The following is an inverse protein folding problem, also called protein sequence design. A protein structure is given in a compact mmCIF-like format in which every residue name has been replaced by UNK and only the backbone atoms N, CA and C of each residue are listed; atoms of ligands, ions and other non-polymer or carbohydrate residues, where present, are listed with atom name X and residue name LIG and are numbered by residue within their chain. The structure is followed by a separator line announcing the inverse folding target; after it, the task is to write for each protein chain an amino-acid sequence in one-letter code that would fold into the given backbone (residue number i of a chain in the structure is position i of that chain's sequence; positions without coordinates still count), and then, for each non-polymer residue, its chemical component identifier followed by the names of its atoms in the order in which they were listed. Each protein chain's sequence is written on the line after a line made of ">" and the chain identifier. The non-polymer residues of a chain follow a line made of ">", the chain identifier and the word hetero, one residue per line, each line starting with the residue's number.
data_IF_694898635661
#
_entry.id   IF_694898635661
#
_cell.length_a   1.000
_cell.length_b   1.000
_cell.length_c   1.000
_cell.angle_alpha   90.00
_cell.angle_beta   90.00
_cell.angle_gamma   90.00
#
_symmetry.space_group_name_H-M   'P 1'
#
loop_
_entity.id
_entity.type
_entity.pdbx_description
1 polymer ?
#
# COMPACT_ATOMS: atom_id res chain seq x y z
N UNK A 1 -1.67 11.34 22.46
CA UNK A 1 -1.38 12.27 21.45
C UNK A 1 -0.79 13.80 21.85
N UNK A 2 -0.22 14.46 21.00
CA UNK A 2 0.66 15.81 21.05
C UNK A 2 0.24 16.40 20.13
N UNK A 3 -0.07 17.78 20.74
CA UNK A 3 -0.07 18.97 19.37
C UNK A 3 1.78 19.52 19.36
N UNK A 4 1.98 18.62 17.85
CA UNK A 4 3.47 18.74 17.67
C UNK A 4 3.60 20.09 17.11
N UNK A 5 2.98 21.09 16.42
CA UNK A 5 3.19 22.07 16.11
C UNK A 5 3.78 23.35 17.40
N UNK A 6 2.55 22.62 18.67
CA UNK A 6 2.87 23.43 19.89
C UNK A 6 2.48 25.27 19.62
N UNK A 7 1.80 25.56 18.61
CA UNK A 7 2.08 27.02 18.38
C UNK A 7 0.77 27.75 18.64
N UNK A 8 -0.45 26.64 18.25
CA UNK A 8 -2.05 27.32 18.36
C UNK A 8 -2.66 26.03 19.67
N UNK A 9 -3.67 26.77 20.40
CA UNK A 9 -4.31 25.66 21.51
C UNK A 9 -3.53 25.97 22.95
N UNK A 10 -2.51 27.23 22.60
CA UNK A 10 -1.89 27.02 24.02
C UNK A 10 -0.60 26.00 24.29
N UNK A 11 0.04 25.68 23.24
CA UNK A 11 0.38 23.85 22.88
C UNK A 11 -0.18 22.82 23.20
N UNK A 12 -1.53 23.23 23.69
CA UNK A 12 -2.76 21.64 24.32
C UNK A 12 -2.49 20.87 23.06
N UNK A 13 -3.14 19.41 23.07
CA UNK A 13 -3.83 18.65 22.41
C UNK A 13 -5.03 19.32 22.16
N UNK A 14 -5.46 19.34 20.93
CA UNK A 14 -6.83 19.06 20.32
C UNK A 14 -7.61 17.73 20.74
N UNK A 15 -8.74 18.03 19.68
CA UNK A 15 -9.71 16.64 19.62
C UNK A 15 -9.42 15.87 18.71
N UNK A 16 -9.85 14.94 18.42
CA UNK A 16 -9.11 13.56 17.43
C UNK A 16 -10.34 13.29 17.12
N UNK A 17 -11.24 12.78 15.60
CA UNK A 17 -12.18 12.38 15.47
C UNK A 17 -12.37 10.86 14.96
N UNK A 18 -12.60 9.91 15.13
CA UNK A 18 -12.51 8.75 15.00
C UNK A 18 -13.39 8.12 14.39
N UNK A 19 -13.78 7.73 13.52
CA UNK A 19 -14.95 6.54 13.00
C UNK A 19 -14.94 5.72 11.82
N UNK A 20 -15.36 4.73 11.63
CA UNK A 20 -15.37 3.28 10.70
C UNK A 20 -16.41 2.96 9.86
N UNK A 21 -16.17 2.14 8.96
CA UNK A 21 -17.31 1.66 8.02
C UNK A 21 -16.75 0.47 7.08
N UNK A 22 -17.77 -0.42 6.93
CA UNK A 22 -17.80 -1.34 6.14
C UNK A 22 -17.53 -1.11 5.11
N UNK A 23 -17.39 -1.82 3.95
CA UNK A 23 -18.11 -1.51 2.24
C UNK A 23 -19.42 -1.63 2.71
N UNK A 24 -20.34 -1.37 1.71
CA UNK A 24 -21.69 -2.17 1.37
C UNK A 24 -21.16 -3.18 0.30
N UNK A 25 -20.45 -2.91 -0.54
CA UNK A 25 -20.51 -4.32 -1.33
C UNK A 25 -19.08 -4.72 -1.33
N UNK A 26 -19.32 -6.03 -0.51
CA UNK A 26 -18.43 -6.83 -0.52
C UNK A 26 -16.95 -7.43 -1.54
N UNK A 27 -17.67 -7.28 -2.57
CA UNK A 27 -17.24 -7.51 -4.15
C UNK A 27 -15.64 -6.85 -3.77
N UNK A 28 -15.41 -5.83 -2.98
CA UNK A 28 -14.68 -5.05 -2.91
C UNK A 28 -13.73 -5.44 -1.62
N UNK A 29 -13.71 -6.26 -1.52
CA UNK A 29 -12.62 -6.83 -0.44
C UNK A 29 -12.10 -8.18 -0.94
N UNK A 30 -12.39 -8.43 -2.47
CA UNK A 30 -11.70 -9.67 -3.12
C UNK A 30 -12.69 -11.11 -2.81
N UNK A 31 -12.27 -11.65 -3.58
CA UNK A 31 -12.84 -12.89 -3.54
C UNK A 31 -13.09 -14.45 -2.15
N UNK A 32 -11.94 -13.81 -1.83
CA UNK A 32 -11.33 -14.66 -0.01
C UNK A 32 -11.58 -13.75 1.22
N UNK A 33 -12.11 -12.69 1.23
CA UNK A 33 -12.27 -11.69 2.36
C UNK A 33 -13.82 -11.11 2.59
N UNK A 34 -13.87 -10.32 3.38
CA UNK A 34 -15.10 -10.05 3.67
C UNK A 34 -15.36 -9.44 5.37
N UNK A 35 -16.10 -8.48 5.20
CA UNK A 35 -16.18 -7.25 6.46
C UNK A 35 -15.20 -6.36 6.75
N UNK A 36 -14.06 -6.22 5.20
CA UNK A 36 -13.13 -5.36 5.73
C UNK A 36 -13.51 -3.77 6.35
N UNK A 37 -12.84 -3.78 7.63
CA UNK A 37 -12.97 -2.35 8.35
C UNK A 37 -11.82 -1.28 7.95
N UNK A 38 -12.37 -0.07 7.03
CA UNK A 38 -11.38 1.03 6.86
C UNK A 38 -12.21 2.16 8.65
N UNK A 39 -11.27 2.42 8.35
CA UNK A 39 -11.13 3.42 9.52
C UNK A 39 -10.83 5.23 8.98
N UNK A 40 -11.23 6.28 9.88
CA UNK A 40 -10.94 7.77 8.84
C UNK A 40 -10.44 8.05 10.76
N UNK A 41 -9.13 8.93 10.56
CA UNK A 41 -8.86 9.92 11.66
C UNK A 41 -8.87 10.51 11.00
N UNK A 42 -9.62 12.09 12.12
CA UNK A 42 -9.37 13.19 11.52
C UNK A 42 -8.27 13.75 12.86
N UNK A 43 -7.98 15.32 12.49
CA UNK A 43 -7.04 16.01 13.52
C UNK A 43 -8.20 17.04 13.45
N UNK A 44 -8.94 17.43 14.69
CA UNK A 44 -9.74 18.37 15.02
C UNK A 44 -9.29 19.44 15.74
N UNK A 45 -8.14 19.81 15.92
CA UNK A 45 -7.96 21.01 15.92
C UNK A 45 -7.94 21.65 14.82
N UNK A 46 -8.12 23.03 15.25
CA UNK A 46 -8.49 24.17 14.37
C UNK A 46 -7.90 25.41 14.87
N UNK A 47 -7.60 26.37 14.22
CA UNK A 47 -7.65 27.70 14.84
C UNK A 47 -7.93 29.04 14.00
N UNK A 48 -8.96 29.59 13.95
CA UNK A 48 -9.48 30.76 12.81
C UNK A 48 -8.49 31.32 12.35
N UNK A 49 -7.76 31.84 12.66
CA UNK A 49 -6.58 32.83 12.49
C UNK A 49 -4.89 32.41 11.65
N UNK A 50 -5.56 30.81 12.26
CA UNK A 50 -3.82 30.14 12.04
C UNK A 50 -3.86 29.44 10.49
N UNK A 51 -2.47 28.52 10.06
CA UNK A 51 -2.49 27.80 9.34
C UNK A 51 -2.78 26.12 9.72
N UNK A 52 -3.18 25.23 8.55
CA UNK A 52 -3.29 23.93 9.16
C UNK A 52 -2.24 23.36 9.31
N UNK A 53 -0.70 23.58 9.21
CA UNK A 53 0.36 23.24 10.09
C UNK A 53 0.80 23.93 10.96
N UNK A 54 0.06 24.79 11.75
CA UNK A 54 0.13 25.43 13.15
C UNK A 54 -0.78 24.54 14.15
N UNK A 55 -1.73 23.85 13.46
CA UNK A 55 -2.21 22.74 14.33
C UNK A 55 -1.81 21.41 14.06
N UNK A 56 -0.54 21.41 13.73
CA UNK A 56 0.07 20.04 13.48
C UNK A 56 -0.29 18.79 15.06
N UNK A 57 -0.91 18.01 14.73
CA UNK A 57 -1.31 16.91 16.04
C UNK A 57 -0.22 15.59 15.72
N UNK A 58 0.67 15.15 16.86
CA UNK A 58 0.57 13.85 16.67
C UNK A 58 0.03 13.04 17.20
N UNK A 59 -0.26 11.69 16.60
CA UNK A 59 -2.13 11.00 16.90
C UNK A 59 -0.96 9.80 17.13
N UNK A 60 -1.19 8.67 17.94
CA UNK A 60 -0.87 7.75 18.51
C UNK A 60 -1.65 6.62 18.77
N UNK A 61 -2.30 5.53 17.53
CA UNK A 61 -2.84 4.70 17.47
C UNK A 61 -2.30 3.32 18.42
N UNK A 62 -2.77 2.68 19.29
CA UNK A 62 -2.37 1.33 19.95
C UNK A 62 -2.98 0.18 19.82
N UNK A 63 -3.02 -0.71 19.21
CA UNK A 63 -3.62 -1.87 18.44
C UNK A 63 -3.12 -3.36 19.21
N UNK A 64 -4.15 -3.57 19.80
CA UNK A 64 -4.43 -4.88 19.89
C UNK A 64 -4.56 -6.06 18.93
N UNK A 65 -3.79 -6.26 17.76
CA UNK A 65 -3.68 -6.87 16.71
C UNK A 65 -4.39 -8.59 17.21
N UNK A 66 -4.86 -9.47 17.12
CA UNK A 66 -4.94 -10.55 16.99
C UNK A 66 -3.70 -11.07 16.21
N UNK A 67 -3.59 -12.36 16.62
CA UNK A 67 -2.08 -12.77 15.82
C UNK A 67 -2.43 -12.65 14.42
N UNK A 68 -1.65 -12.19 13.66
CA UNK A 68 -1.08 -12.43 12.02
C UNK A 68 -1.28 -11.00 11.53
N UNK A 69 -1.89 -9.94 11.96
CA UNK A 69 -1.47 -8.67 11.18
C UNK A 69 -0.42 -7.79 11.52
N UNK A 70 0.41 -7.11 11.14
CA UNK A 70 1.42 -6.66 11.37
C UNK A 70 1.52 -5.04 10.97
N UNK A 71 0.91 -4.58 10.22
CA UNK A 71 0.44 -2.84 9.05
C UNK A 71 -1.19 -2.73 9.21
N UNK A 72 -0.98 -1.37 8.60
CA UNK A 72 -2.33 -1.14 7.82
C UNK A 72 -2.09 -0.49 6.77
N UNK A 73 -2.82 -0.74 5.84
CA UNK A 73 -2.84 -0.26 4.02
C UNK A 73 -3.32 1.19 4.54
N UNK A 74 -2.74 2.39 3.76
CA UNK A 74 -3.11 3.69 4.20
C UNK A 74 -3.17 4.18 3.08
N UNK A 75 -4.25 5.06 2.73
CA UNK A 75 -4.49 6.00 1.32
C UNK A 75 -4.02 7.34 1.66
N UNK A 76 -2.83 7.94 0.74
CA UNK A 76 -2.06 8.61 0.47
C UNK A 76 -3.19 9.77 -0.12
N UNK A 77 -3.75 10.60 0.38
CA UNK A 77 -4.41 11.78 0.15
C UNK A 77 -4.14 12.55 -1.12
N UNK A 78 -2.82 12.73 -1.44
CA UNK A 78 -2.09 13.46 -2.22
C UNK A 78 -1.86 12.95 -3.47
N UNK A 79 -1.33 11.43 -3.53
CA UNK A 79 -1.06 10.86 -4.66
C UNK A 79 -2.48 9.80 -5.35
N UNK A 80 -3.41 10.06 -4.05
CA UNK A 80 -4.12 8.43 -4.35
C UNK A 80 -3.82 6.90 -4.22
N UNK A 81 -2.68 6.95 -3.87
CA UNK A 81 -1.98 5.66 -3.82
C UNK A 81 -2.19 5.03 -2.46
N UNK A 82 -2.38 3.55 -2.05
CA UNK A 82 -2.06 3.14 -0.94
C UNK A 82 -0.47 2.32 -0.90
N UNK A 83 -0.55 2.52 0.44
CA UNK A 83 0.74 1.87 1.22
C UNK A 83 0.64 1.12 2.25
N UNK A 84 1.37 -0.16 2.33
CA UNK A 84 1.45 -0.94 3.64
C UNK A 84 2.27 -0.51 4.97
N UNK A 85 2.06 0.02 5.51
CA UNK A 85 2.82 0.64 6.75
C UNK A 85 2.59 -0.20 7.61
N UNK A 86 3.97 -0.80 7.92
CA UNK A 86 4.43 -1.80 9.34
C UNK A 86 4.30 -1.03 10.44
N UNK A 87 3.80 -1.83 11.37
CA UNK A 87 3.94 -1.03 12.85
C UNK A 87 4.85 -1.65 13.57
N UNK A 88 5.77 -0.93 14.23
CA UNK A 88 6.51 -1.78 15.59
C UNK A 88 5.85 -1.53 16.38
N UNK A 89 5.90 -2.68 17.51
CA UNK A 89 5.53 -2.82 18.63
C UNK A 89 6.41 -1.82 19.30
N UNK A 90 5.56 -1.18 20.60
CA UNK A 90 5.86 -0.42 21.92
C UNK A 90 4.66 -0.65 22.92
N UNK A 91 5.47 -0.95 23.85
CA UNK A 91 4.63 -1.39 24.84
C UNK A 91 3.71 -2.29 24.66
N UNK A 92 3.77 -3.64 24.05
CA UNK A 92 3.00 -4.69 23.38
C UNK A 92 2.12 -4.69 22.79
N UNK A 93 2.00 -3.47 22.60
CA UNK A 93 0.56 -3.23 21.19
C UNK A 93 1.44 -2.63 19.87
N UNK A 94 0.85 -2.69 18.68
CA UNK A 94 1.30 -2.53 17.30
C UNK A 94 1.08 -0.98 17.17
N UNK A 95 1.95 0.18 17.00
CA UNK A 95 1.85 1.64 16.97
C UNK A 95 1.92 2.40 15.39
N UNK A 96 0.72 2.54 15.14
CA UNK A 96 0.55 3.69 14.40
C UNK A 96 0.98 5.22 14.90
N UNK A 97 1.77 5.82 13.85
CA UNK A 97 1.44 7.34 14.25
C UNK A 97 1.61 8.04 13.19
N UNK A 98 0.50 8.78 13.47
CA UNK A 98 -0.21 10.30 12.41
C UNK A 98 0.24 11.58 12.70
N UNK A 99 1.04 12.33 11.72
CA UNK A 99 1.22 13.49 11.58
C UNK A 99 0.54 14.59 11.09
N UNK A 100 -0.97 14.80 11.21
CA UNK A 100 -1.70 15.36 10.60
C UNK A 100 -1.77 17.05 10.76
N UNK A 101 -1.96 17.78 10.13
CA UNK A 101 -2.37 19.39 9.99
C UNK A 101 -3.45 19.58 10.85
N UNK A 102 -4.22 20.49 11.20
CA UNK A 102 -5.87 20.59 11.15
C UNK A 102 -6.03 20.68 10.59
N UNK A 103 -7.43 19.80 10.25
CA UNK A 103 -8.22 19.46 9.30
C UNK A 103 -7.63 18.38 8.57
N UNK A 104 -6.53 18.15 8.35
CA UNK A 104 -6.08 16.79 7.64
C UNK A 104 -6.92 15.34 8.48
N UNK A 105 -6.58 14.42 7.39
CA UNK A 105 -7.41 12.93 7.83
C UNK A 105 -6.77 12.25 7.34
N UNK A 106 -6.47 10.99 7.92
CA UNK A 106 -5.80 9.32 7.54
C UNK A 106 -6.90 8.57 7.17
N UNK A 107 -6.64 7.77 6.18
CA UNK A 107 -7.88 7.08 6.10
C UNK A 107 -7.10 5.85 5.76
N UNK A 108 -7.15 4.45 6.65
CA UNK A 108 -6.74 3.44 6.33
C UNK A 108 -7.24 1.83 6.45
N UNK A 109 -7.07 0.66 6.25
CA UNK A 109 -7.64 -0.61 6.30
C UNK A 109 -6.49 -1.42 6.95
N UNK A 110 -6.51 -2.36 8.14
CA UNK A 110 -6.02 -3.26 8.41
C UNK A 110 -5.16 -4.35 7.48
N UNK A 111 -4.13 -4.06 7.19
CA UNK A 111 -3.20 -4.96 6.22
C UNK A 111 -3.10 -6.13 6.51
N UNK A 112 -4.24 -7.23 5.75
CA UNK A 112 -4.73 -8.74 6.07
C UNK A 112 -4.45 -9.24 5.12
N UNK A 113 -4.39 -8.54 3.74
CA UNK A 113 -3.98 -9.03 2.41
C UNK A 113 -5.23 -9.58 1.25
N UNK A 114 -6.33 -8.42 1.89
CA UNK A 114 -7.94 -7.66 1.49
C UNK A 114 -6.99 -6.57 0.35
N UNK A 115 -7.64 -6.33 -0.80
CA UNK A 115 -6.97 -4.95 -1.28
C UNK A 115 -8.04 -4.16 -0.96
N UNK A 116 -7.76 -2.99 -1.19
CA UNK A 116 -8.15 -1.54 -0.61
C UNK A 116 -9.20 -1.11 -1.50
N UNK A 117 -10.55 -0.46 -1.00
CA UNK A 117 -11.33 -0.03 -2.03
C UNK A 117 -10.85 0.57 -2.73
N UNK A 118 -11.54 0.72 -4.20
CA UNK A 118 -11.36 1.65 -5.21
C UNK A 118 -10.26 1.65 -5.97
N UNK A 119 -9.01 0.94 -5.30
CA UNK A 119 -8.34 0.18 -5.82
C UNK A 119 -8.22 -0.98 -6.59
N UNK A 120 -8.43 -1.27 -7.56
CA UNK A 120 -8.45 -2.53 -8.33
C UNK A 120 -6.67 -2.86 -8.34
N UNK A 121 -6.46 -3.94 -8.12
CA UNK A 121 -5.01 -3.94 -8.09
C UNK A 121 -5.01 -4.78 -9.45
N UNK A 122 -4.43 -3.34 -10.59
CA UNK A 122 -3.93 -3.37 -11.45
C UNK A 122 -3.21 -4.73 -11.96
N UNK A 123 -4.22 -5.93 -12.56
CA UNK A 123 -3.39 -7.21 -12.42
C UNK A 123 -2.23 -7.46 -13.39
N UNK A 124 -0.90 -7.33 -12.84
CA UNK A 124 0.01 -7.35 -13.41
C UNK A 124 -0.21 -7.58 -15.16
N UNK A 125 0.01 -7.28 -16.17
CA UNK A 125 0.29 -7.59 -17.40
C UNK A 125 1.84 -7.30 -18.07
N UNK A 126 1.86 -8.40 -19.01
CA UNK A 126 3.04 -8.54 -19.24
C UNK A 126 2.88 -7.86 -21.05
N UNK A 127 3.99 -7.16 -21.30
CA UNK A 127 4.00 -6.64 -22.62
C UNK A 127 5.60 -6.81 -23.20
N UNK A 128 6.04 -6.90 -24.33
CA UNK A 128 7.13 -7.53 -24.88
C UNK A 128 7.43 -6.61 -26.19
N UNK A 129 9.10 -6.37 -25.62
CA UNK A 129 9.50 -5.28 -26.58
C UNK A 129 10.61 -5.92 -27.25
N UNK A 130 11.29 -6.01 -28.09
CA UNK A 130 12.80 -6.10 -28.56
C UNK A 130 13.26 -4.86 -28.62
N UNK A 131 14.71 -5.02 -27.84
CA UNK A 131 15.58 -3.85 -28.05
C UNK A 131 17.14 -4.37 -28.39
N UNK A 132 17.63 -4.03 -29.45
CA UNK A 132 19.25 -4.62 -29.65
C UNK A 132 18.94 -5.77 -29.95
N UNK A 133 18.07 -7.08 -30.55
CA UNK A 133 18.29 -7.98 -30.39
C UNK A 133 17.96 -9.25 -28.91
N UNK A 134 17.62 -8.30 -27.94
CA UNK A 134 17.43 -8.99 -26.89
C UNK A 134 15.70 -8.39 -26.37
N UNK A 135 15.34 -9.74 -25.51
CA UNK A 135 13.88 -9.79 -25.32
C UNK A 135 13.84 -8.83 -23.80
N UNK A 136 13.03 -7.42 -24.21
CA UNK A 136 12.59 -6.64 -23.05
C UNK A 136 11.35 -7.55 -21.95
N UNK A 137 11.03 -7.53 -20.94
CA UNK A 137 9.77 -7.85 -20.41
C UNK A 137 9.01 -6.31 -19.90
N UNK A 138 8.22 -5.60 -20.57
CA UNK A 138 7.40 -4.52 -19.59
C UNK A 138 6.44 -5.05 -19.14
N UNK A 139 6.48 -4.79 -18.04
CA UNK A 139 5.40 -4.82 -16.74
C UNK A 139 4.88 -3.58 -16.86
N UNK A 140 3.58 -3.90 -16.63
CA UNK A 140 2.25 -2.74 -15.96
C UNK A 140 1.38 -3.54 -15.23
N UNK A 141 1.19 -2.48 -13.88
CA UNK A 141 0.50 -2.73 -12.83
C UNK A 141 0.49 -1.31 -12.14
N UNK A 142 -0.33 -1.69 -10.77
CA UNK A 142 -0.37 -0.21 -9.51
C UNK A 142 1.39 0.11 -9.45
N UNK A 143 2.01 0.70 -9.47
CA UNK A 143 3.00 1.21 -8.81
C UNK A 143 2.53 0.71 -7.26
N UNK A 144 4.04 0.75 -6.97
CA UNK A 144 4.32 0.39 -5.24
C UNK A 144 3.34 -1.18 -5.35
N UNK A 145 2.85 -1.99 -6.09
CA UNK A 145 2.33 -3.37 -5.85
C UNK A 145 3.29 -3.99 -6.06
N UNK A 146 3.73 -5.03 -5.24
CA UNK A 146 4.90 -6.69 -5.05
C UNK A 146 4.44 -7.50 -6.15
N UNK A 147 4.96 -8.17 -6.78
CA UNK A 147 5.05 -8.85 -8.05
C UNK A 147 6.38 -9.65 -8.05
N UNK A 148 5.83 -11.06 -8.53
CA UNK A 148 6.74 -11.85 -9.12
C UNK A 148 7.09 -12.09 -10.68
N UNK A 149 8.28 -11.81 -10.80
CA UNK A 149 8.12 -12.36 -12.10
C UNK A 149 9.05 -13.30 -12.42
N UNK A 150 8.88 -14.43 -13.34
CA UNK A 150 8.70 -15.57 -13.51
C UNK A 150 9.28 -16.16 -14.96
N UNK A 151 9.61 -17.26 -14.77
CA UNK A 151 10.01 -17.82 -16.31
C UNK A 151 10.30 -19.23 -16.50
N UNK A 152 9.84 -19.97 -17.40
CA UNK A 152 9.50 -21.20 -17.56
C UNK A 152 10.23 -21.67 -19.01
N UNK A 153 10.85 -23.06 -19.48
CA UNK A 153 11.45 -23.29 -21.00
C UNK A 153 10.22 -23.55 -21.77
N UNK A 154 9.17 -24.17 -20.99
CA UNK A 154 7.96 -24.77 -22.12
C UNK A 154 6.37 -24.45 -21.24
N UNK A 155 5.77 -24.83 -22.11
CA UNK A 155 4.61 -25.20 -21.56
C UNK A 155 3.62 -26.46 -21.75
N UNK A 156 2.60 -26.77 -21.01
CA UNK A 156 2.52 -26.24 -19.59
C UNK A 156 3.86 -27.05 -18.91
N UNK A 157 3.86 -25.95 -17.78
CA UNK A 157 5.00 -25.93 -16.75
C UNK A 157 4.63 -25.65 -15.45
N UNK A 158 4.64 -26.79 -14.46
CA UNK A 158 4.82 -26.56 -12.87
C UNK A 158 5.84 -26.17 -12.24
N UNK A 159 6.94 -26.29 -12.94
CA UNK A 159 8.26 -25.47 -12.46
C UNK A 159 8.28 -24.39 -13.12
N UNK A 160 8.22 -22.67 -12.27
CA UNK A 160 8.49 -21.85 -12.69
C UNK A 160 10.08 -21.36 -11.99
N UNK A 161 10.54 -20.80 -12.73
CA UNK A 161 11.52 -20.09 -12.06
C UNK A 161 11.68 -18.56 -11.83
N UNK A 162 11.96 -18.46 -10.60
CA UNK A 162 11.80 -16.89 -10.12
C UNK A 162 13.39 -16.07 -11.00
N UNK A 163 12.54 -15.07 -11.80
CA UNK A 163 13.39 -14.19 -12.66
C UNK A 163 14.24 -13.10 -11.38
N UNK A 164 12.96 -12.35 -11.20
CA UNK A 164 13.05 -10.93 -9.70
C UNK A 164 11.70 -10.94 -8.96
N UNK A 165 11.43 -10.39 -8.30
CA UNK A 165 10.72 -10.09 -7.10
C UNK A 165 11.17 -8.53 -7.65
N UNK A 166 9.96 -8.15 -7.23
CA UNK A 166 9.71 -6.30 -7.49
C UNK A 166 8.58 -6.14 -7.10
N UNK A 167 9.00 -4.68 -5.85
CA UNK A 167 8.06 -3.80 -5.84
C UNK A 167 7.94 -2.88 -7.16
N UNK A 168 6.99 -2.44 -7.81
CA UNK A 168 6.83 -1.78 -9.27
C UNK A 168 6.91 -0.63 -8.83
N UNK A 169 8.13 -0.40 -9.18
CA UNK A 169 8.52 1.34 -8.80
C UNK A 169 7.62 2.47 -9.90
N UNK A 170 7.47 1.94 -11.02
CA UNK A 170 6.85 2.76 -12.08
C UNK A 170 5.92 1.98 -12.79
N UNK A 171 4.78 2.72 -13.32
CA UNK A 171 3.82 1.43 -14.31
C UNK A 171 4.22 2.40 -15.85
N UNK A 172 4.97 2.31 -17.14
CA UNK A 172 5.15 0.44 -17.12
C UNK A 172 6.85 0.54 -16.08
N UNK A 173 6.76 -0.85 -16.02
CA UNK A 173 8.72 -1.75 -15.44
C UNK A 173 8.97 -1.55 -16.57
N UNK A 174 10.20 -1.85 -16.96
CA UNK A 174 11.05 -2.56 -17.88
C UNK A 174 12.15 -3.40 -17.21
N UNK A 175 11.79 -4.70 -17.44
CA UNK A 175 12.97 -5.57 -17.38
C UNK A 175 13.73 -6.23 -18.26
N UNK A 176 15.01 -6.76 -18.12
CA UNK A 176 15.89 -7.01 -18.78
C UNK A 176 16.33 -8.55 -18.58
N UNK A 177 15.52 -9.62 -19.46
CA UNK A 177 15.78 -10.89 -18.81
C UNK A 177 17.21 -11.43 -19.79
N UNK A 178 18.36 -10.92 -18.84
CA UNK A 178 19.94 -11.20 -19.30
C UNK A 178 20.04 -12.80 -19.18
N UNK A 179 19.54 -13.73 -18.68
CA UNK A 179 19.21 -14.96 -18.63
C UNK A 179 18.72 -15.96 -20.59
N UNK A 180 18.24 -14.58 -20.81
CA UNK A 180 17.20 -15.63 -22.36
C UNK A 180 18.20 -15.69 -23.50
N UNK A 181 19.31 -15.20 -23.62
CA UNK A 181 20.47 -15.60 -24.10
C UNK A 181 20.39 -17.00 -24.69
N UNK A 182 20.78 -16.92 -26.32
CA UNK A 182 20.87 -18.29 -26.64
C UNK A 182 19.05 -19.22 -26.09
N UNK A 183 18.01 -18.68 -25.83
CA UNK A 183 17.05 -20.19 -25.35
C UNK A 183 16.48 -19.67 -26.73
N UNK A 184 15.64 -20.81 -27.32
CA UNK A 184 14.78 -20.62 -28.70
C UNK A 184 13.61 -20.56 -28.50
N UNK A 185 13.18 -20.89 -26.95
CA UNK A 185 11.89 -20.38 -26.31
C UNK A 185 11.80 -20.15 -24.79
N UNK A 186 11.00 -19.15 -24.24
CA UNK A 186 10.86 -18.73 -23.02
C UNK A 186 9.85 -18.71 -22.84
N UNK A 187 8.76 -18.74 -21.52
CA UNK A 187 7.76 -18.57 -21.15
C UNK A 187 7.45 -17.37 -19.71
N UNK A 188 6.93 -16.58 -19.65
CA UNK A 188 7.00 -15.69 -18.86
C UNK A 188 5.51 -15.57 -18.32
N UNK A 189 6.23 -15.11 -16.77
CA UNK A 189 4.37 -14.42 -15.96
C UNK A 189 4.74 -13.89 -14.97
N UNK A 190 3.34 -13.08 -14.51
CA UNK A 190 3.97 -12.68 -13.70
C UNK A 190 3.17 -12.52 -12.25
N UNK A 191 3.11 -12.85 -11.29
CA UNK A 191 1.77 -13.44 -10.38
C UNK A 191 2.15 -12.22 -9.18
N UNK A 192 1.16 -11.83 -8.72
CA UNK A 192 0.94 -10.95 -7.56
C UNK A 192 1.31 -11.21 -6.61
N UNK A 193 2.16 -10.67 -5.27
CA UNK A 193 2.61 -11.15 -3.88
C UNK A 193 1.80 -10.81 -2.93
N UNK A 194 1.52 -11.10 -2.03
CA UNK A 194 1.32 -10.48 -0.45
C UNK A 194 2.46 -9.57 -0.23
#
# INVERSE_FOLDING_TARGET
>A
MTNKAGVKNNGQPGDVIISWFKLLDESFDGPNYTNEIYVMVVNGLTDPTGRAVDCLQEIKLNFAFPSGSTGVDMLDPASGQVQTQTLPIVNNRRQLVLNLNGGDAALFKFSDGAPFVGITPIPARLDFQTQGGALSVRIQGAAGSRCQLEAAPSLPSTNWTTLTNLLLPSSPYVFQDTTSSNLSTRFYRVVGVP
#
